data_IF_853536353680
#
_entry.id   IF_853536353680
#
_cell.length_a   1.000
_cell.length_b   1.000
_cell.length_c   1.000
_cell.angle_alpha   90.00
_cell.angle_beta   90.00
_cell.angle_gamma   90.00
#
_symmetry.space_group_name_H-M   'P 1'
#
loop_
_entity.id
_entity.type
_entity.pdbx_description
1 polymer ?
#
# COMPACT_ATOMS: atom_id res chain seq x y z
N UNK A 1 10.92 -5.19 -34.20
CA UNK A 1 10.05 -5.51 -32.85
C UNK A 1 9.05 -4.57 -33.34
N UNK A 2 7.68 -4.94 -33.53
CA UNK A 2 6.53 -4.62 -33.92
C UNK A 2 6.33 -3.08 -33.11
N UNK A 3 5.48 -2.37 -33.27
CA UNK A 3 4.97 -1.80 -32.26
C UNK A 3 4.02 -2.00 -31.38
N UNK A 4 3.13 -3.37 -31.53
CA UNK A 4 2.12 -3.69 -30.47
C UNK A 4 3.22 -4.69 -29.47
N UNK A 5 4.44 -5.19 -30.01
CA UNK A 5 4.83 -6.27 -29.18
C UNK A 5 5.46 -5.06 -28.04
N UNK A 6 6.21 -4.00 -28.82
CA UNK A 6 6.64 -2.74 -27.89
C UNK A 6 5.69 -2.48 -26.63
N UNK A 7 4.64 -1.73 -27.19
CA UNK A 7 3.74 -1.62 -26.16
C UNK A 7 3.43 -2.67 -25.39
N UNK A 8 3.10 -3.86 -25.54
CA UNK A 8 2.71 -4.61 -24.66
C UNK A 8 4.04 -4.83 -23.61
N UNK A 9 5.54 -4.83 -24.34
CA UNK A 9 6.41 -4.46 -23.15
C UNK A 9 6.74 -3.63 -22.32
N UNK A 10 6.00 -2.24 -22.53
CA UNK A 10 5.74 -1.07 -21.92
C UNK A 10 4.93 -1.75 -21.04
N UNK A 11 3.73 -2.09 -21.40
CA UNK A 11 2.74 -2.73 -20.01
C UNK A 11 3.13 -3.46 -19.32
N UNK A 12 3.66 -4.29 -19.43
CA UNK A 12 4.77 -5.46 -18.57
C UNK A 12 5.31 -4.76 -17.90
N UNK A 13 6.64 -3.66 -17.95
CA UNK A 13 7.61 -2.94 -17.34
C UNK A 13 6.78 -1.90 -16.66
N UNK A 14 5.67 -0.68 -16.97
CA UNK A 14 4.76 -0.33 -15.97
C UNK A 14 4.22 -0.63 -14.98
N UNK A 15 3.51 -2.34 -15.32
CA UNK A 15 2.94 -3.70 -14.16
C UNK A 15 3.93 -3.39 -13.52
N UNK A 16 5.24 -3.99 -13.33
CA UNK A 16 6.37 -4.73 -12.99
C UNK A 16 6.97 -3.15 -12.11
N UNK A 17 6.94 -2.46 -12.37
CA UNK A 17 8.29 -0.87 -11.79
C UNK A 17 7.82 0.07 -11.95
N UNK A 18 6.30 0.32 -12.16
CA UNK A 18 5.40 1.58 -11.76
C UNK A 18 5.98 2.88 -12.69
N UNK A 19 6.69 2.57 -13.22
CA UNK A 19 7.40 3.50 -14.05
C UNK A 19 8.28 2.72 -15.29
N UNK A 20 8.30 3.90 -16.34
CA UNK A 20 9.08 3.48 -17.33
C UNK A 20 10.14 4.32 -17.74
N UNK A 21 11.77 4.05 -18.04
CA UNK A 21 12.36 5.28 -18.56
C UNK A 21 12.87 4.96 -20.27
N UNK A 22 12.87 6.23 -20.93
CA UNK A 22 12.99 6.03 -22.12
C UNK A 22 14.23 5.62 -22.52
N UNK A 23 15.15 6.06 -21.63
CA UNK A 23 16.73 5.62 -21.98
C UNK A 23 16.46 4.12 -22.15
N UNK A 24 16.28 3.35 -20.90
CA UNK A 24 16.07 2.08 -20.59
C UNK A 24 15.53 1.12 -21.39
N UNK A 25 14.35 1.36 -21.89
CA UNK A 25 13.40 1.10 -22.94
C UNK A 25 14.00 1.31 -24.22
N UNK A 26 15.43 2.32 -24.60
CA UNK A 26 15.67 2.17 -25.85
C UNK A 26 16.93 1.71 -25.97
N UNK A 27 17.59 1.17 -24.09
CA UNK A 27 18.61 0.37 -24.37
C UNK A 27 18.06 -1.18 -24.33
N UNK A 28 16.84 -1.62 -23.99
CA UNK A 28 16.61 -2.85 -24.01
C UNK A 28 15.54 -3.62 -25.15
N UNK A 29 15.05 -2.45 -26.16
CA UNK A 29 14.52 -2.53 -27.07
C UNK A 29 15.05 -2.70 -28.22
N UNK A 30 16.48 -1.62 -28.32
CA UNK A 30 17.18 -1.72 -29.63
C UNK A 30 16.17 -0.85 -30.69
N UNK A 31 15.42 0.53 -30.45
CA UNK A 31 15.37 1.19 -31.09
C UNK A 31 15.02 2.77 -30.97
N UNK A 32 14.76 3.27 -31.39
CA UNK A 32 15.32 5.15 -31.39
C UNK A 32 14.07 5.32 -30.07
N UNK A 33 14.95 6.39 -29.38
CA UNK A 33 14.37 7.31 -28.61
C UNK A 33 13.04 7.78 -29.16
N UNK A 34 12.90 8.64 -30.46
CA UNK A 34 11.83 9.15 -31.00
C UNK A 34 10.61 8.13 -31.26
N UNK A 35 10.85 6.89 -31.94
CA UNK A 35 9.97 5.64 -31.68
C UNK A 35 9.13 5.03 -30.30
N UNK A 36 10.13 5.51 -29.24
CA UNK A 36 9.73 5.19 -27.55
C UNK A 36 8.57 6.10 -27.78
N UNK A 37 9.34 7.75 -27.94
CA UNK A 37 8.65 8.62 -27.72
C UNK A 37 7.16 8.69 -28.21
N UNK A 38 6.98 8.22 -29.21
CA UNK A 38 5.60 7.55 -30.36
C UNK A 38 5.14 6.97 -29.51
N UNK A 39 5.32 6.02 -29.12
CA UNK A 39 4.62 4.95 -28.57
C UNK A 39 3.96 5.72 -27.68
N UNK A 40 4.53 6.10 -26.47
CA UNK A 40 4.32 6.48 -25.06
C UNK A 40 3.59 7.60 -25.43
N UNK A 41 3.19 8.18 -26.38
CA UNK A 41 2.39 9.30 -27.17
C UNK A 41 0.89 8.46 -27.41
N UNK A 42 1.18 7.70 -28.06
CA UNK A 42 -0.23 6.84 -28.60
C UNK A 42 -1.09 6.24 -27.18
N UNK A 43 0.28 5.82 -26.92
CA UNK A 43 -0.61 4.89 -25.26
C UNK A 43 -1.42 5.76 -24.50
N UNK A 44 -0.41 6.94 -24.28
CA UNK A 44 -1.60 8.60 -23.56
C UNK A 44 -2.73 8.81 -24.22
N UNK A 45 -2.56 9.04 -24.97
CA UNK A 45 -4.10 8.96 -26.30
C UNK A 45 -5.01 8.15 -26.25
N UNK A 46 -4.65 6.84 -25.98
CA UNK A 46 -5.27 5.60 -25.46
C UNK A 46 -5.34 5.66 -24.05
N UNK A 47 -5.29 6.50 -23.11
CA UNK A 47 -5.45 6.56 -21.56
C UNK A 47 -5.04 5.34 -20.91
N UNK A 48 -3.74 4.61 -21.64
CA UNK A 48 -3.18 3.32 -20.91
C UNK A 48 -1.98 4.31 -19.71
N UNK A 49 -1.05 5.30 -20.25
CA UNK A 49 -0.49 5.53 -19.28
C UNK A 49 -0.24 7.19 -19.35
N UNK A 50 0.71 7.99 -18.58
CA UNK A 50 0.45 9.26 -18.18
C UNK A 50 1.76 9.71 -18.68
N UNK A 51 2.62 10.77 -19.90
CA UNK A 51 3.77 10.38 -19.91
C UNK A 51 4.61 11.61 -18.78
N UNK A 52 5.71 11.26 -18.63
CA UNK A 52 6.97 12.26 -17.65
C UNK A 52 7.97 12.91 -18.34
N UNK A 53 8.63 13.61 -17.47
CA UNK A 53 9.95 14.11 -18.28
C UNK A 53 10.96 12.91 -18.25
N UNK A 54 10.96 12.12 -19.58
CA UNK A 54 12.17 11.35 -19.43
C UNK A 54 11.57 10.01 -19.72
N UNK A 55 10.28 9.71 -19.55
CA UNK A 55 9.37 8.51 -19.46
C UNK A 55 8.03 8.56 -19.37
N UNK A 56 7.37 7.39 -18.62
CA UNK A 56 6.00 7.50 -18.34
C UNK A 56 5.64 6.57 -17.23
N UNK A 57 4.61 7.09 -16.42
CA UNK A 57 3.89 6.02 -15.28
C UNK A 57 2.93 5.64 -16.19
N UNK A 58 2.37 4.98 -15.25
CA UNK A 58 0.63 4.05 -15.76
C UNK A 58 -0.16 5.35 -15.34
N UNK A 59 -1.19 5.38 -15.95
CA UNK A 59 -2.19 6.40 -15.37
C UNK A 59 -2.53 5.54 -14.07
N UNK A 60 -2.27 6.00 -13.02
CA UNK A 60 -2.59 5.57 -11.92
C UNK A 60 -4.31 6.21 -11.88
N UNK A 61 -5.03 5.38 -12.39
CA UNK A 61 -6.40 5.54 -12.02
C UNK A 61 -6.91 6.05 -10.66
N UNK A 62 -6.63 7.00 -10.02
CA UNK A 62 -6.70 7.58 -8.74
C UNK A 62 -8.28 6.48 -8.61
N UNK A 63 -9.07 5.71 -9.66
CA UNK A 63 -9.97 5.54 -9.13
C UNK A 63 -10.10 4.25 -9.45
N UNK A 64 -8.72 3.20 -9.45
CA UNK A 64 -8.91 1.33 -9.06
C UNK A 64 -9.84 1.29 -7.96
N UNK A 65 -10.99 0.55 -8.36
CA UNK A 65 -11.55 0.05 -7.53
C UNK A 65 -10.86 -0.65 -6.31
N UNK A 66 -11.35 -0.68 -5.24
CA UNK A 66 -10.84 -1.57 -4.40
C UNK A 66 -11.17 -2.96 -4.49
N UNK A 67 -11.78 -3.32 -4.95
CA UNK A 67 -12.20 -5.20 -5.38
C UNK A 67 -10.81 -5.26 -6.71
N UNK A 68 -10.54 -4.32 -7.66
CA UNK A 68 -9.49 -4.25 -8.20
C UNK A 68 -8.15 -4.38 -7.75
N UNK A 69 -8.34 -3.69 -6.88
CA UNK A 69 -7.02 -3.00 -5.65
C UNK A 69 -6.59 -4.56 -5.69
N UNK A 70 -7.55 -5.09 -4.37
CA UNK A 70 -7.61 -6.04 -3.74
C UNK A 70 -7.17 -7.79 -4.21
N UNK A 71 -7.51 -8.19 -5.32
CA UNK A 71 -7.41 -9.05 -6.31
C UNK A 71 -5.87 -9.08 -6.89
N UNK A 72 -5.53 -7.91 -7.18
CA UNK A 72 -3.56 -7.54 -7.57
C UNK A 72 -3.23 -7.68 -6.91
N UNK A 73 -1.81 -8.12 -7.03
CA UNK A 73 -0.57 -8.75 -6.62
C UNK A 73 -1.32 -9.42 -5.10
N UNK A 74 -1.97 -10.59 -5.14
CA UNK A 74 -2.47 -10.69 -3.82
C UNK A 74 -1.30 -12.00 -3.10
N UNK A 75 -0.65 -12.50 -3.98
CA UNK A 75 0.40 -13.47 -3.68
C UNK A 75 1.63 -12.59 -2.73
N UNK A 76 1.96 -10.89 -3.34
CA UNK A 76 2.76 -10.45 -2.66
C UNK A 76 2.09 -9.81 -1.38
N UNK A 77 1.09 -9.77 -1.42
CA UNK A 77 0.12 -9.08 -0.20
C UNK A 77 -0.11 -9.82 1.36
N UNK A 78 -0.46 -11.62 0.55
CA UNK A 78 -0.22 -12.87 1.24
C UNK A 78 1.26 -12.17 1.91
N UNK A 79 2.47 -12.43 1.78
CA UNK A 79 3.54 -12.84 2.14
C UNK A 79 4.00 -11.56 3.03
N UNK A 80 3.50 -10.34 2.60
CA UNK A 80 3.57 -9.04 3.14
C UNK A 80 2.56 -9.35 4.15
N UNK A 81 1.70 -9.78 4.55
CA UNK A 81 0.23 -9.76 5.81
C UNK A 81 1.54 -11.09 6.46
N UNK A 82 1.70 -11.98 6.06
CA UNK A 82 2.53 -13.41 6.75
C UNK A 82 3.45 -12.76 7.78
N UNK A 83 4.04 -12.07 7.05
CA UNK A 83 5.69 -11.42 7.74
C UNK A 83 5.46 -10.42 8.71
N UNK A 84 3.94 -9.58 8.11
CA UNK A 84 3.70 -8.70 9.43
C UNK A 84 3.29 -9.46 10.44
N UNK A 85 2.43 -10.54 10.97
CA UNK A 85 2.06 -11.18 11.71
C UNK A 85 3.13 -11.62 12.90
N UNK A 86 4.35 -11.60 12.46
CA UNK A 86 5.50 -11.81 12.52
C UNK A 86 6.43 -10.90 14.27
N UNK A 87 5.71 -9.67 13.93
CA UNK A 87 5.92 -8.49 14.61
C UNK A 87 5.36 -8.68 15.50
N UNK A 88 4.12 -8.94 15.86
CA UNK A 88 2.92 -9.16 16.52
C UNK A 88 2.87 -9.69 17.58
N UNK A 89 2.18 -9.28 19.10
CA UNK A 89 2.41 -10.36 20.26
C UNK A 89 1.05 -10.39 20.86
N UNK A 90 0.61 -11.40 21.36
CA UNK A 90 -0.85 -11.22 22.01
C UNK A 90 -1.27 -10.30 23.48
N UNK A 91 -1.95 -9.63 22.99
CA UNK A 91 -2.24 -8.74 24.19
C UNK A 91 -2.06 -6.86 23.64
N UNK A 92 -1.61 -6.69 22.46
CA UNK A 92 -1.31 -5.71 21.77
C UNK A 92 -2.72 -4.89 21.08
N UNK A 93 -2.72 -3.84 21.35
CA UNK A 93 -3.47 -2.94 20.94
C UNK A 93 -3.19 -2.17 19.08
N UNK A 94 -3.66 -2.24 18.16
CA UNK A 94 -3.78 -2.07 16.83
C UNK A 94 -4.56 -1.56 16.12
N UNK A 95 -4.27 -0.11 15.67
CA UNK A 95 -4.52 0.31 14.39
C UNK A 95 -4.51 -0.28 13.16
N UNK A 96 -5.49 -0.38 12.27
CA UNK A 96 -5.68 -1.00 11.34
C UNK A 96 -6.44 0.21 10.27
N UNK A 97 -5.39 0.47 9.03
CA UNK A 97 -5.81 1.56 8.02
C UNK A 97 -6.85 0.68 7.27
N UNK A 98 -8.04 1.19 6.55
CA UNK A 98 -8.41 1.10 5.22
C UNK A 98 -7.72 1.03 4.31
N UNK A 99 -7.59 -0.44 3.52
CA UNK A 99 -6.61 -0.92 2.26
C UNK A 99 -6.71 -2.27 1.93
N UNK A 100 -6.67 -2.67 0.69
CA UNK A 100 -6.40 -3.87 0.25
C UNK A 100 -5.40 -4.84 0.81
N UNK A 101 -4.32 -4.17 1.22
CA UNK A 101 -3.25 -5.14 2.21
C UNK A 101 -3.23 -5.19 3.33
N UNK A 102 -4.43 -4.37 3.94
CA UNK A 102 -4.89 -4.25 5.39
C UNK A 102 -5.86 -5.40 5.08
N UNK A 103 -6.89 -5.42 4.10
CA UNK A 103 -7.87 -6.48 4.14
C UNK A 103 -7.07 -7.78 4.17
N UNK A 104 -6.35 -8.06 3.18
CA UNK A 104 -5.26 -9.37 3.24
C UNK A 104 -5.14 -9.64 4.37
N UNK A 105 -4.02 -8.58 4.93
CA UNK A 105 -3.61 -9.16 6.57
C UNK A 105 -4.71 -9.38 7.27
N UNK A 106 -5.86 -8.79 7.49
CA UNK A 106 -6.63 -9.46 8.21
C UNK A 106 -6.99 -11.13 7.80
N UNK A 107 -7.63 -10.69 7.13
CA UNK A 107 -7.79 -12.72 6.77
C UNK A 107 -6.87 -13.60 6.66
N UNK A 108 -5.10 -13.47 6.96
CA UNK A 108 -3.97 -13.74 7.61
C UNK A 108 -4.56 -14.10 9.06
N UNK A 109 -4.64 -12.44 9.77
CA UNK A 109 -4.92 -12.69 10.88
C UNK A 109 -5.93 -13.66 11.21
N UNK A 110 -6.78 -13.75 11.17
CA UNK A 110 -8.25 -14.45 11.00
C UNK A 110 -7.62 -15.69 11.25
N UNK A 111 -7.20 -16.31 10.03
CA UNK A 111 -6.62 -17.19 10.23
C UNK A 111 -5.88 -18.16 11.55
N UNK A 112 -5.11 -19.64 11.72
CA UNK A 112 -4.30 -19.97 12.67
C UNK A 112 -3.45 -19.21 12.64
N UNK A 113 -2.26 -18.51 13.67
CA UNK A 113 -1.40 -18.27 13.80
C UNK A 113 -1.21 -17.69 15.05
N UNK A 114 -1.67 -18.50 15.91
CA UNK A 114 -1.58 -18.32 17.78
C UNK A 114 -1.76 -17.53 18.54
N UNK A 115 -1.54 -15.78 17.39
CA UNK A 115 -2.42 -14.53 18.61
C UNK A 115 -3.68 -14.62 19.30
N UNK A 116 -3.45 -14.22 20.10
CA UNK A 116 -4.74 -13.81 21.02
C UNK A 116 -5.11 -12.66 22.03
N UNK A 117 -5.77 -12.43 22.42
CA UNK A 117 -6.29 -10.93 23.07
C UNK A 117 -6.00 -9.62 22.36
N UNK A 118 -5.52 -9.59 21.06
CA UNK A 118 -5.47 -8.38 20.43
C UNK A 118 -6.86 -7.52 20.01
N UNK A 119 -6.60 -6.12 20.44
CA UNK A 119 -7.52 -5.41 20.39
C UNK A 119 -7.22 -4.31 18.83
N UNK A 120 -8.08 -4.52 18.11
CA UNK A 120 -8.01 -4.14 16.47
C UNK A 120 -8.93 -2.74 16.62
N UNK A 121 -8.28 -1.63 16.04
CA UNK A 121 -9.09 -0.47 15.84
C UNK A 121 -9.05 -0.21 14.87
N UNK A 122 -10.07 0.17 13.66
CA UNK A 122 -9.94 0.36 12.50
C UNK A 122 -11.03 1.18 11.93
N UNK A 123 -10.92 2.05 10.93
CA UNK A 123 -12.08 2.64 9.95
C UNK A 123 -12.01 1.90 9.07
N UNK A 124 -11.73 0.36 8.63
CA UNK A 124 -12.38 -0.35 7.57
C UNK A 124 -13.47 -1.34 8.07
N UNK A 125 -14.36 -1.72 6.89
CA UNK A 125 -16.01 -1.88 7.28
C UNK A 125 -14.49 -3.90 7.23
N UNK A 126 -14.21 -3.83 5.99
CA UNK A 126 -13.70 -5.25 5.35
C UNK A 126 -12.42 -6.19 6.40
N UNK A 127 -11.88 -5.23 6.85
CA UNK A 127 -10.94 -5.09 8.02
C UNK A 127 -11.75 -5.91 9.36
N UNK A 128 -13.53 -4.89 9.56
CA UNK A 128 -13.76 -5.44 11.12
C UNK A 128 -14.60 -7.10 10.71
N UNK A 129 -14.82 -7.11 9.14
CA UNK A 129 -15.90 -8.29 9.06
C UNK A 129 -15.06 -9.21 9.20
N UNK A 130 -13.53 -9.02 8.41
CA UNK A 130 -12.47 -10.33 8.45
C UNK A 130 -12.23 -10.93 9.74
N UNK A 131 -12.38 -9.81 10.63
CA UNK A 131 -11.94 -10.38 11.88
C UNK A 131 -13.22 -10.99 12.93
N UNK A 132 -14.31 -10.23 12.99
CA UNK A 132 -15.63 -10.94 13.33
C UNK A 132 -16.42 -11.90 12.59
N UNK A 133 -16.30 -11.97 11.34
CA UNK A 133 -16.82 -13.05 10.79
C UNK A 133 -16.56 -14.32 10.79
N UNK A 134 -17.66 -15.09 11.67
CA UNK A 134 -17.25 -16.84 12.15
C UNK A 134 -17.72 -17.37 10.81
N UNK A 135 -17.37 -17.89 10.22
CA UNK A 135 -17.37 -19.21 9.62
C UNK A 135 -17.05 -20.52 11.12
N UNK A 136 -17.69 -20.41 11.84
CA UNK A 136 -17.58 -21.22 12.93
C UNK A 136 -17.38 -20.48 14.30
N UNK A 137 -17.69 -20.72 15.24
CA UNK A 137 -17.22 -20.09 16.72
C UNK A 137 -16.73 -18.75 17.14
N UNK A 138 -17.52 -17.97 17.48
CA UNK A 138 -17.20 -16.52 17.78
C UNK A 138 -15.95 -16.51 18.65
N UNK A 139 -14.77 -15.87 17.54
CA UNK A 139 -13.34 -16.28 18.29
C UNK A 139 -13.40 -15.03 18.96
N UNK A 140 -13.32 -15.39 20.52
CA UNK A 140 -12.72 -14.69 21.42
C UNK A 140 -11.20 -13.89 21.44
N UNK A 141 -10.76 -13.87 19.93
CA UNK A 141 -9.31 -13.76 19.81
C UNK A 141 -9.11 -12.83 19.66
N UNK A 142 -9.85 -11.69 19.19
CA UNK A 142 -9.46 -10.62 19.02
C UNK A 142 -11.06 -9.44 19.58
N UNK A 143 -10.64 -8.35 19.90
CA UNK A 143 -11.50 -7.00 20.00
C UNK A 143 -12.03 -6.28 18.95
N UNK A 144 -12.43 -6.03 18.41
CA UNK A 144 -12.76 -5.31 16.79
C UNK A 144 -13.55 -4.11 17.54
N UNK A 145 -12.87 -2.67 17.05
CA UNK A 145 -13.61 -1.47 17.30
C UNK A 145 -13.59 -1.04 15.85
N UNK A 146 -14.75 -0.28 15.44
CA UNK A 146 -14.88 0.01 14.39
C UNK A 146 -14.99 1.62 14.76
N UNK A 147 -14.23 2.22 13.86
CA UNK A 147 -14.23 3.90 14.20
C UNK A 147 -15.51 4.71 13.84
N UNK A 148 -16.50 5.36 14.36
CA UNK A 148 -17.34 6.22 13.88
C UNK A 148 -17.08 7.30 12.53
N UNK A 149 -18.03 7.83 11.76
CA UNK A 149 -17.55 8.38 10.51
C UNK A 149 -18.52 8.93 9.65
N UNK A 150 -18.54 9.43 8.83
CA UNK A 150 -19.01 8.94 7.32
C UNK A 150 -18.72 7.64 6.75
N UNK A 151 -19.62 7.13 6.31
CA UNK A 151 -19.53 5.67 5.57
C UNK A 151 -18.94 6.35 4.01
N UNK A 152 -17.55 6.30 3.52
CA UNK A 152 -17.21 5.76 1.91
C UNK A 152 -17.59 4.31 1.55
N UNK A 153 -17.99 4.39 -0.12
CA UNK A 153 -18.21 3.10 -0.55
C UNK A 153 -17.07 1.93 -0.99
N UNK A 154 -16.26 3.17 -1.41
CA UNK A 154 -14.90 2.23 -2.04
C UNK A 154 -13.54 3.19 -1.75
N UNK A 155 -12.77 2.52 -0.74
CA UNK A 155 -12.90 1.39 -0.07
C UNK A 155 -14.14 1.39 1.20
N UNK A 156 -14.74 0.37 1.62
CA UNK A 156 -15.64 0.41 2.37
C UNK A 156 -14.91 1.06 3.71
N UNK A 157 -15.22 2.41 4.12
CA UNK A 157 -14.54 2.55 5.43
C UNK A 157 -14.88 3.78 5.60
N UNK A 158 -15.03 3.84 6.84
CA UNK A 158 -15.15 5.17 7.83
C UNK A 158 -14.40 6.50 7.75
N UNK A 159 -14.57 7.62 7.15
CA UNK A 159 -13.36 8.69 7.34
C UNK A 159 -14.36 10.51 7.64
N UNK A 160 -13.76 11.32 7.30
CA UNK A 160 -14.10 12.26 8.25
C UNK A 160 -13.50 12.76 9.68
N UNK A 161 -14.04 14.14 10.09
CA UNK A 161 -13.09 14.54 10.58
C UNK A 161 -13.74 13.74 12.17
N UNK A 162 -15.29 13.06 12.13
CA UNK A 162 -15.18 12.34 13.60
C UNK A 162 -14.02 10.95 13.69
N UNK A 163 -14.24 10.47 12.57
CA UNK A 163 -13.44 9.25 12.11
C UNK A 163 -12.00 9.44 13.08
N UNK A 164 -11.39 10.73 12.84
CA UNK A 164 -10.19 11.38 13.00
C UNK A 164 -9.73 11.74 14.72
N UNK A 165 -10.92 12.52 15.11
CA UNK A 165 -11.70 13.21 16.61
C UNK A 165 -11.40 11.30 17.30
N UNK A 166 -11.84 10.16 16.42
CA UNK A 166 -12.12 8.83 17.46
C UNK A 166 -10.86 8.36 17.61
N UNK A 167 -10.04 8.61 16.50
CA UNK A 167 -8.86 7.62 16.75
C UNK A 167 -7.66 8.43 17.77
N UNK A 168 -7.90 9.88 18.33
CA UNK A 168 -7.74 10.71 18.95
C UNK A 168 -7.86 10.02 20.05
N UNK A 169 -8.87 9.19 20.73
CA UNK A 169 -9.19 8.70 22.14
C UNK A 169 -8.43 7.65 22.34
N UNK A 170 -8.06 6.81 21.76
CA UNK A 170 -6.71 5.73 21.42
C UNK A 170 -5.45 6.23 21.78
N UNK A 171 -4.88 4.82 22.41
CA UNK A 171 -3.28 4.61 21.81
C UNK A 171 -3.22 3.16 21.51
N UNK A 172 -2.37 3.37 20.38
CA UNK A 172 -2.21 2.07 20.00
C UNK A 172 -0.75 1.34 20.56
N UNK A 173 -0.21 -0.14 20.37
CA UNK A 173 0.90 -0.19 20.23
C UNK A 173 1.49 -0.12 19.41
N UNK A 174 0.66 -0.39 18.20
CA UNK A 174 1.49 -0.68 16.40
C UNK A 174 0.47 0.30 15.79
N UNK A 175 0.59 1.39 14.73
CA UNK A 175 -0.39 1.34 13.62
C UNK A 175 0.30 0.76 12.43
N UNK A 176 -0.74 -0.20 11.56
CA UNK A 176 -0.67 -0.74 10.54
C UNK A 176 -1.08 0.10 9.47
N UNK A 177 -0.28 0.91 8.62
CA UNK A 177 -0.95 1.79 7.28
C UNK A 177 -0.52 1.13 6.26
N UNK A 178 -1.28 1.29 5.17
CA UNK A 178 -1.17 1.48 3.85
C UNK A 178 -0.93 2.50 2.83
N UNK A 179 -0.23 2.65 1.76
CA UNK A 179 0.21 3.58 1.72
C UNK A 179 0.15 3.54 -0.10
N UNK A 180 -0.28 4.73 -0.60
CA UNK A 180 -0.33 4.63 -1.74
C UNK A 180 1.25 4.68 -2.62
N UNK A 181 2.23 5.45 -1.79
CA UNK A 181 3.65 5.37 -1.84
C UNK A 181 4.51 5.93 -1.06
N UNK A 182 5.65 4.83 -1.03
CA UNK A 182 7.08 5.32 0.12
C UNK A 182 8.37 5.57 -1.22
N UNK A 183 8.85 6.50 -0.35
CA UNK A 183 9.77 6.98 -0.51
C UNK A 183 10.79 7.49 -0.12
N UNK A 184 11.96 7.30 0.32
CA UNK A 184 13.01 7.49 0.62
C UNK A 184 13.60 9.06 1.63
N UNK A 185 12.67 10.28 0.99
CA UNK A 185 12.66 11.63 1.17
C UNK A 185 11.91 12.00 1.83
N UNK A 186 10.21 11.13 1.25
CA UNK A 186 8.92 12.06 1.62
C UNK A 186 8.55 11.34 2.11
N UNK A 187 8.40 10.22 2.50
CA UNK A 187 8.11 8.73 3.30
C UNK A 187 6.97 8.27 2.68
N UNK A 188 5.66 7.99 3.97
CA UNK A 188 4.25 7.19 2.80
C UNK A 188 3.50 8.43 2.64
N UNK A 189 3.08 7.90 1.89
CA UNK A 189 1.69 9.05 1.18
C UNK A 189 0.84 8.47 0.47
N UNK A 190 -0.20 9.38 0.27
CA UNK A 190 -1.86 8.75 -0.08
C UNK A 190 -2.48 10.11 -1.22
N UNK A 191 -3.27 9.43 -2.36
CA UNK A 191 -3.79 10.18 -3.37
C UNK A 191 -4.69 10.85 -2.50
N UNK A 192 -5.51 10.65 -2.28
CA UNK A 192 -6.63 11.57 -0.77
C UNK A 192 -6.42 11.64 -0.03
N UNK A 193 -6.82 12.92 0.18
CA UNK A 193 -6.16 14.18 1.87
C UNK A 193 -7.26 13.46 2.71
N UNK A 194 -8.33 12.76 2.80
CA UNK A 194 -8.74 12.33 3.90
C UNK A 194 -8.39 11.08 4.29
N UNK A 195 -7.58 9.93 3.26
CA UNK A 195 -6.54 8.62 4.01
C UNK A 195 -5.88 8.84 4.66
N UNK A 196 -5.10 10.31 3.75
CA UNK A 196 -3.81 10.93 4.41
C UNK A 196 -3.71 11.26 5.62
N UNK A 197 -5.10 11.71 6.33
CA UNK A 197 -5.40 12.71 7.46
C UNK A 197 -5.71 11.46 8.43
N UNK A 198 -6.63 10.80 8.50
CA UNK A 198 -6.91 9.29 8.81
C UNK A 198 -5.38 8.49 9.54
N UNK A 199 -4.70 8.33 8.37
CA UNK A 199 -3.50 7.41 8.64
C UNK A 199 -2.08 7.74 9.28
N UNK A 200 -2.35 9.65 9.30
CA UNK A 200 -1.69 10.21 9.63
C UNK A 200 -1.90 10.18 11.59
N UNK A 201 -3.51 10.34 11.70
CA UNK A 201 -3.77 10.08 13.25
C UNK A 201 -3.54 8.90 13.82
N UNK A 202 -3.39 7.90 12.77
CA UNK A 202 -3.11 6.72 13.90
C UNK A 202 -1.55 6.57 13.98
N UNK A 203 -1.38 7.25 13.07
CA UNK A 203 0.32 7.08 13.46
C UNK A 203 0.74 8.25 14.59
N UNK A 204 0.53 9.01 14.66
CA UNK A 204 0.11 9.71 15.68
C UNK A 204 0.02 9.34 17.37
N UNK A 205 -0.88 8.67 17.43
CA UNK A 205 -1.59 7.65 18.02
C UNK A 205 -0.98 6.19 18.30
N UNK A 206 0.25 5.98 17.96
CA UNK A 206 0.62 4.62 18.19
C UNK A 206 2.39 4.72 18.27
N UNK A 207 2.56 3.60 19.21
CA UNK A 207 4.27 3.12 19.76
C UNK A 207 5.02 3.50 18.47
N UNK A 208 4.50 2.30 17.75
CA UNK A 208 5.27 1.91 16.71
C UNK A 208 4.27 2.33 14.84
N UNK A 209 5.08 2.43 14.30
CA UNK A 209 4.60 2.19 12.87
C UNK A 209 5.14 1.56 11.85
N UNK A 210 3.70 0.71 11.30
CA UNK A 210 4.50 -0.31 10.30
C UNK A 210 3.84 0.01 8.75
N UNK A 211 4.47 0.31 7.97
CA UNK A 211 3.85 0.56 6.37
C UNK A 211 4.03 -0.94 5.60
N UNK A 212 2.65 -1.71 5.33
CA UNK A 212 2.78 -2.08 4.39
C UNK A 212 2.41 -2.27 2.88
N UNK A 213 3.37 -1.99 2.27
CA UNK A 213 3.85 -2.06 0.58
C UNK A 213 4.10 -2.61 -0.31
N UNK A 214 3.53 -3.36 -1.26
CA UNK A 214 3.96 -4.20 -1.91
C UNK A 214 4.82 -2.56 -3.28
N UNK A 215 5.85 -3.90 -4.04
CA UNK A 215 6.91 -3.31 -4.69
C UNK A 215 6.16 -2.11 -5.84
N UNK A 216 5.11 -2.00 -6.12
CA UNK A 216 4.54 -1.07 -7.01
C UNK A 216 3.96 0.48 -6.18
N UNK A 217 4.25 0.48 -4.75
CA UNK A 217 4.26 1.16 -4.10
C UNK A 217 5.63 2.25 -3.95
N UNK A 218 6.73 1.64 -4.13
CA UNK A 218 8.14 2.09 -3.63
C UNK A 218 8.28 2.82 -4.99
N UNK A 219 8.62 3.85 -4.45
CA UNK A 219 9.35 5.15 -5.51
C UNK A 219 8.34 6.47 -6.43
N UNK A 220 7.05 5.53 -5.58
CA UNK A 220 5.55 6.25 -6.25
C UNK A 220 5.17 7.48 -5.39
N UNK A 221 5.98 8.27 -5.24
CA UNK A 221 5.04 9.42 -3.97
C UNK A 221 3.49 9.97 -4.64
N UNK A 222 2.76 10.14 -3.46
CA UNK A 222 1.33 10.58 -3.83
C UNK A 222 1.70 12.08 -3.20
N UNK A 223 0.34 12.76 -3.42
CA UNK A 223 0.28 14.34 -3.02
C UNK A 223 0.49 14.30 -1.18
N UNK A 224 0.38 13.79 -0.86
CA UNK A 224 -0.43 13.72 0.65
C UNK A 224 0.85 13.42 1.62
N UNK A 225 1.56 13.57 1.87
CA UNK A 225 2.37 13.12 3.07
C UNK A 225 2.25 12.27 4.20
N UNK A 226 1.64 11.30 4.64
CA UNK A 226 1.34 11.42 6.26
C UNK A 226 2.01 10.61 7.10
N UNK A 227 3.17 10.21 6.68
CA UNK A 227 4.20 9.28 7.77
C UNK A 227 5.38 9.89 7.03
N UNK A 228 6.15 11.22 7.82
CA UNK A 228 7.54 11.05 7.56
C UNK A 228 8.57 10.06 7.56
N UNK A 229 9.68 10.04 6.53
CA UNK A 229 10.36 8.61 6.71
C UNK A 229 11.13 8.23 8.42
N UNK A 230 11.24 9.56 8.94
CA UNK A 230 11.60 9.27 10.58
C UNK A 230 10.75 8.59 11.73
N UNK A 231 9.54 8.77 11.27
CA UNK A 231 8.40 8.26 12.01
C UNK A 231 7.98 6.53 11.43
N UNK A 232 8.55 5.99 10.31
CA UNK A 232 8.26 4.85 10.14
C UNK A 232 9.10 3.87 10.62
N UNK A 233 8.94 3.30 11.78
CA UNK A 233 9.65 2.47 12.41
C UNK A 233 10.05 0.99 11.35
N UNK A 234 9.08 0.46 10.82
CA UNK A 234 9.20 -0.79 9.92
C UNK A 234 8.03 -0.42 8.15
N UNK A 235 8.91 -0.57 7.55
CA UNK A 235 8.26 -0.84 6.22
C UNK A 235 8.53 -2.93 5.58
N UNK A 236 7.12 -3.14 5.29
CA UNK A 236 7.27 -4.91 4.95
C UNK A 236 6.87 -4.74 3.38
N UNK A 237 7.74 -5.16 2.94
CA UNK A 237 7.48 -5.20 1.38
C UNK A 237 8.03 -6.37 0.84
N UNK A 238 7.32 -6.95 -0.41
CA UNK A 238 7.83 -8.22 -1.42
C UNK A 238 8.96 -7.82 -2.26
N UNK A 239 10.01 -9.38 -2.26
CA UNK A 239 11.11 -9.59 -2.98
C UNK A 239 11.39 -8.67 -4.05
N UNK A 240 10.23 -8.05 -5.41
CA UNK A 240 10.32 -7.20 -6.50
C UNK A 240 10.61 -5.91 -5.64
N UNK A 241 10.55 -5.62 -4.58
CA UNK A 241 10.87 -4.26 -4.55
C UNK A 241 12.40 -4.06 -4.39
N UNK A 242 13.47 -5.21 -3.91
CA UNK A 242 14.80 -5.33 -4.53
C UNK A 242 15.49 -5.05 -5.70
N UNK A 243 14.59 -4.59 -6.86
CA UNK A 243 14.90 -4.12 -7.87
C UNK A 243 14.54 -2.83 -8.63
N UNK A 244 14.06 -2.34 -7.52
CA UNK A 244 13.80 -1.18 -7.28
C UNK A 244 14.92 -0.29 -6.93
N UNK A 245 14.70 1.31 -8.15
CA UNK A 245 16.55 1.42 -7.60
C UNK A 245 16.51 2.38 -6.75
N UNK A 246 15.60 2.93 -6.14
CA UNK A 246 15.48 3.98 -4.64
C UNK A 246 15.80 2.44 -3.48
N UNK A 247 15.70 1.40 -3.77
CA UNK A 247 15.23 0.43 -2.99
C UNK A 247 16.34 0.54 -1.68
N UNK A 248 18.08 0.56 -2.03
CA UNK A 248 18.74 0.77 -1.55
C UNK A 248 18.56 2.21 -0.37
N UNK A 249 17.93 3.16 -1.49
CA UNK A 249 17.90 4.56 0.02
C UNK A 249 17.22 4.56 0.92
N UNK A 250 16.02 3.60 0.22
CA UNK A 250 14.67 3.25 2.04
C UNK A 250 15.73 2.34 2.57
N UNK A 251 16.29 1.64 2.20
CA UNK A 251 17.17 0.79 3.23
C UNK A 251 18.14 1.85 4.16
N UNK A 252 18.47 2.33 3.90
CA UNK A 252 19.75 3.41 4.15
C UNK A 252 19.02 4.29 5.39
N UNK A 253 17.23 5.39 4.67
CA UNK A 253 17.06 6.25 4.94
C UNK A 253 16.02 4.87 6.67
N UNK A 254 15.18 4.37 6.05
CA UNK A 254 14.57 3.48 7.19
C UNK A 254 14.95 2.81 8.20
N UNK A 255 14.57 2.60 9.22
CA UNK A 255 15.46 2.11 10.18
C UNK A 255 15.48 0.46 10.08
N UNK A 256 14.13 0.02 9.74
CA UNK A 256 13.90 -1.67 9.44
C UNK A 256 13.07 -1.53 8.00
N UNK A 257 13.47 -2.33 7.13
CA UNK A 257 13.11 -2.75 5.44
C UNK A 257 13.21 -4.43 5.88
N UNK A 258 11.81 -4.83 5.95
CA UNK A 258 12.05 -6.04 5.62
C UNK A 258 11.56 -6.62 4.06
N UNK A 259 11.54 -7.77 3.67
CA UNK A 259 11.38 -8.45 2.39
C UNK A 259 10.66 -9.42 3.22
N UNK A 260 9.60 -9.46 2.39
CA UNK A 260 8.52 -10.70 2.66
C UNK A 260 9.16 -11.92 1.78
N UNK A 261 8.89 -13.16 2.15
CA UNK A 261 9.26 -14.64 1.52
C UNK A 261 8.31 -15.56 1.49
#
# INVERSE_FOLDING_TARGET
MWQEERQQKIREHLTAFGQVSIDRIVENFGVSRETIRRDLMEMEQAGELRRVRGGAVPIIRENSSFQVRHTQRLQEKRAIAATALQFLQSGMTLFMDAGSTTSVMSETLAGPNGLTDLTIITNSIDVARNLTDPAGEPSRRFRVIILGGEFRQDPMEMSGPVTINDIHRYQADVAIVVPWGVDPTRGASDYHLSGAEIARAMVQNASQTMILADHSKIGAPARSVFCPPADIDTLITDAKASEHPIFDALRTTLPNVVIAS
#
